data_IF_490853885069
#
_entry.id   IF_490853885069
#
_cell.length_a   1.000
_cell.length_b   1.000
_cell.length_c   1.000
_cell.angle_alpha   90.00
_cell.angle_beta   90.00
_cell.angle_gamma   90.00
#
_symmetry.space_group_name_H-M   'P 1'
#
loop_
_entity.id
_entity.type
_entity.pdbx_description
1 polymer ?
#
# COMPACT_ATOMS: atom_id res chain seq x y z
N UNK A 1 7.89 17.28 -37.15
CA UNK A 1 9.01 16.80 -36.77
C UNK A 1 8.69 16.04 -35.31
N UNK A 2 7.87 14.73 -35.29
CA UNK A 2 7.75 14.37 -33.77
C UNK A 2 8.53 13.25 -33.74
N UNK A 3 9.78 13.06 -32.20
CA UNK A 3 10.69 12.59 -32.00
C UNK A 3 10.34 11.60 -31.03
N UNK A 4 10.14 10.06 -31.40
CA UNK A 4 9.56 9.15 -30.80
C UNK A 4 11.02 8.81 -29.73
N UNK A 5 10.92 9.33 -28.63
CA UNK A 5 12.17 8.35 -27.74
C UNK A 5 11.59 6.71 -27.66
N UNK A 6 12.86 5.66 -28.21
CA UNK A 6 12.17 4.69 -27.57
C UNK A 6 12.87 4.33 -26.32
N UNK A 7 11.68 3.76 -25.58
CA UNK A 7 11.86 3.78 -24.49
C UNK A 7 12.38 2.28 -23.74
N UNK A 8 12.72 1.43 -24.85
CA UNK A 8 13.06 0.22 -24.56
C UNK A 8 14.48 -0.04 -24.33
N UNK A 9 14.75 1.13 -24.84
CA UNK A 9 16.62 1.16 -24.35
C UNK A 9 17.53 1.78 -23.59
N UNK A 10 16.66 2.22 -22.45
CA UNK A 10 17.08 2.46 -21.57
C UNK A 10 16.89 1.61 -20.12
N UNK A 11 15.87 0.47 -20.56
CA UNK A 11 15.77 -0.79 -19.15
C UNK A 11 17.17 -1.57 -19.42
N UNK A 12 17.85 -1.73 -19.78
CA UNK A 12 18.98 -2.55 -20.72
C UNK A 12 20.20 -2.15 -19.81
N UNK A 13 20.50 -1.16 -18.92
CA UNK A 13 21.89 -0.66 -18.69
C UNK A 13 21.80 -0.89 -17.55
N UNK A 14 20.85 -1.23 -16.49
CA UNK A 14 20.85 -0.85 -14.94
C UNK A 14 20.45 -2.11 -14.09
N UNK A 15 20.74 -3.45 -14.81
CA UNK A 15 20.59 -4.70 -14.35
C UNK A 15 22.08 -5.19 -14.00
N UNK A 16 22.76 -5.14 -12.65
CA UNK A 16 23.63 -6.47 -12.99
C UNK A 16 22.73 -8.19 -12.58
N UNK A 17 22.98 -8.52 -13.64
CA UNK A 17 22.65 -10.18 -13.31
C UNK A 17 21.17 -10.82 -13.25
N UNK A 18 20.58 -10.67 -14.25
CA UNK A 18 19.32 -11.08 -14.34
C UNK A 18 18.69 -12.32 -15.51
N UNK A 19 20.40 -12.29 -15.81
CA UNK A 19 19.68 -13.42 -17.06
C UNK A 19 20.21 -14.61 -17.01
N UNK A 20 19.28 -15.11 -16.03
CA UNK A 20 19.28 -16.98 -15.58
C UNK A 20 17.60 -17.32 -15.26
N UNK A 21 16.38 -16.21 -15.22
CA UNK A 21 15.52 -16.80 -15.53
C UNK A 21 15.08 -17.48 -16.80
N UNK A 22 15.45 -18.95 -16.44
CA UNK A 22 14.97 -20.00 -17.71
C UNK A 22 12.91 -19.82 -17.30
N UNK A 23 12.56 -19.62 -18.44
CA UNK A 23 10.78 -19.01 -18.71
C UNK A 23 10.58 -20.78 -18.58
N UNK A 24 11.10 -21.66 -18.31
CA UNK A 24 10.83 -23.21 -19.37
C UNK A 24 10.15 -23.88 -18.45
N UNK A 25 9.93 -23.37 -17.01
CA UNK A 25 9.26 -24.71 -16.25
C UNK A 25 8.67 -23.49 -14.87
N UNK A 26 7.47 -22.55 -15.18
CA UNK A 26 6.75 -22.73 -13.85
C UNK A 26 6.30 -23.51 -12.85
N UNK A 27 7.15 -23.88 -12.02
CA UNK A 27 6.63 -24.99 -10.95
C UNK A 27 5.49 -24.69 -9.99
N UNK A 28 4.61 -25.75 -10.34
CA UNK A 28 3.50 -26.00 -10.23
C UNK A 28 3.16 -25.71 -8.75
N UNK A 29 3.06 -24.31 -8.14
CA UNK A 29 2.60 -24.02 -6.66
C UNK A 29 1.85 -25.04 -6.34
N UNK A 30 2.41 -25.40 -5.16
CA UNK A 30 1.68 -26.18 -4.22
C UNK A 30 0.68 -25.63 -3.10
N UNK A 31 -0.52 -26.00 -2.56
CA UNK A 31 -1.01 -25.41 -1.35
C UNK A 31 0.18 -25.29 -0.44
N UNK A 32 0.95 -26.46 -0.16
CA UNK A 32 1.34 -26.61 1.00
C UNK A 32 2.84 -25.42 1.10
N UNK A 33 3.06 -24.92 0.21
CA UNK A 33 4.19 -24.15 -0.78
C UNK A 33 3.49 -22.84 -0.39
N UNK A 34 2.25 -22.50 -0.67
CA UNK A 34 1.66 -21.32 -0.78
C UNK A 34 1.50 -20.80 0.85
N UNK A 35 1.37 -21.90 1.75
CA UNK A 35 0.85 -21.71 3.04
C UNK A 35 1.96 -21.36 3.44
N UNK A 36 2.79 -21.97 3.79
CA UNK A 36 4.51 -21.82 3.83
C UNK A 36 5.14 -20.76 4.02
N UNK A 37 5.05 -20.70 2.76
CA UNK A 37 5.66 -18.74 2.63
C UNK A 37 5.02 -17.90 3.65
N UNK A 38 3.65 -18.21 3.27
CA UNK A 38 3.33 -16.97 4.42
C UNK A 38 2.85 -16.47 5.75
N UNK A 39 3.50 -17.99 6.72
CA UNK A 39 3.50 -18.21 7.61
C UNK A 39 4.91 -18.58 8.45
N UNK A 40 5.82 -19.10 7.32
CA UNK A 40 7.27 -19.39 7.95
C UNK A 40 8.20 -17.33 8.45
N UNK A 41 8.76 -18.24 9.46
CA UNK A 41 9.54 -16.97 9.97
C UNK A 41 8.67 -15.89 10.39
N UNK A 42 8.92 -14.29 10.06
CA UNK A 42 7.34 -13.56 10.27
C UNK A 42 6.38 -13.55 9.35
N UNK A 43 5.00 -14.13 9.75
CA UNK A 43 4.06 -13.69 9.00
C UNK A 43 3.78 -13.07 8.04
N UNK A 44 3.29 -12.68 7.26
CA UNK A 44 2.86 -11.38 6.30
C UNK A 44 3.58 -11.54 5.33
N UNK A 45 3.17 -10.37 4.51
CA UNK A 45 4.46 -9.73 3.79
C UNK A 45 5.24 -8.53 3.78
N UNK A 46 4.29 -7.68 5.01
CA UNK A 46 4.69 -6.08 5.53
C UNK A 46 4.80 -6.40 7.01
N UNK A 47 6.07 -5.32 7.23
CA UNK A 47 6.03 -4.83 8.59
C UNK A 47 6.86 -3.31 8.11
N UNK A 48 6.58 -2.34 10.16
CA UNK A 48 6.34 -1.59 10.13
C UNK A 48 7.51 -1.25 10.56
N UNK A 49 7.98 -0.26 10.47
CA UNK A 49 9.77 -0.17 10.67
C UNK A 49 9.84 1.09 11.31
N UNK A 50 10.59 1.66 12.39
CA UNK A 50 11.05 2.91 12.28
C UNK A 50 12.41 3.29 11.38
N UNK A 51 12.01 4.94 10.72
CA UNK A 51 12.86 5.62 9.97
C UNK A 51 13.96 6.29 10.28
N UNK A 52 13.55 7.13 11.67
CA UNK A 52 14.56 8.08 12.63
C UNK A 52 15.41 7.30 13.67
N UNK A 53 16.34 7.31 13.99
CA UNK A 53 17.06 7.15 15.36
C UNK A 53 16.39 6.82 16.59
N UNK A 54 16.50 6.19 17.34
CA UNK A 54 15.62 5.43 18.20
C UNK A 54 16.39 5.30 19.86
N UNK A 55 17.83 4.96 19.66
CA UNK A 55 19.10 4.86 20.61
C UNK A 55 18.88 5.40 21.72
N UNK A 56 18.75 6.78 22.06
CA UNK A 56 19.21 7.68 22.64
C UNK A 56 17.69 8.22 23.09
N UNK A 57 17.98 8.90 24.68
CA UNK A 57 16.89 9.75 25.16
C UNK A 57 16.34 11.36 24.57
N UNK A 58 17.79 11.32 23.72
CA UNK A 58 17.66 12.50 22.99
C UNK A 58 16.65 12.35 21.75
N UNK A 59 16.64 11.59 20.96
CA UNK A 59 16.41 10.87 19.81
C UNK A 59 14.54 10.85 20.20
N UNK A 60 14.63 10.14 21.17
CA UNK A 60 13.22 9.97 21.77
C UNK A 60 12.71 11.35 22.29
N UNK A 61 13.15 12.20 22.59
CA UNK A 61 12.79 13.00 23.25
C UNK A 61 12.24 14.14 21.47
N UNK A 62 13.18 14.08 20.76
CA UNK A 62 13.03 14.39 19.33
C UNK A 62 11.66 13.46 18.51
N UNK A 63 11.59 12.34 18.80
CA UNK A 63 10.67 11.90 18.20
C UNK A 63 9.04 12.10 18.77
N UNK A 64 9.13 11.99 19.99
CA UNK A 64 7.91 11.75 20.52
C UNK A 64 7.44 13.21 21.35
N UNK A 65 7.92 13.10 22.66
CA UNK A 65 7.54 14.43 23.65
C UNK A 65 9.06 15.05 23.90
N UNK A 66 8.98 15.99 24.01
CA UNK A 66 8.42 16.86 23.56
C UNK A 66 8.31 17.65 21.84
N UNK A 67 9.77 17.13 21.50
CA UNK A 67 10.17 17.38 20.07
C UNK A 67 8.75 17.82 18.98
N UNK A 68 7.97 16.49 19.23
CA UNK A 68 6.91 16.36 18.33
C UNK A 68 6.06 17.12 17.72
N UNK A 69 5.68 18.46 18.83
CA UNK A 69 5.00 19.42 18.82
C UNK A 69 5.03 20.56 17.95
N UNK A 70 6.63 20.53 17.40
CA UNK A 70 7.16 21.74 16.55
C UNK A 70 6.15 21.13 14.94
N UNK A 71 6.27 20.08 14.35
CA UNK A 71 5.90 19.42 13.35
C UNK A 71 4.35 19.92 13.37
N UNK A 72 3.72 19.48 14.62
CA UNK A 72 2.24 19.45 14.24
C UNK A 72 1.70 20.80 13.97
N UNK A 73 2.74 21.94 14.84
CA UNK A 73 1.94 23.29 14.89
C UNK A 73 2.38 24.13 13.17
N UNK A 74 3.26 23.33 12.62
CA UNK A 74 3.84 23.65 11.33
C UNK A 74 2.55 22.82 10.60
N UNK A 75 2.34 21.81 10.36
CA UNK A 75 0.93 21.26 9.73
C UNK A 75 -0.06 22.14 10.30
N UNK A 76 -0.63 22.36 11.28
CA UNK A 76 -1.87 23.21 11.31
C UNK A 76 -1.91 24.11 10.82
N UNK A 77 -0.95 25.22 10.64
CA UNK A 77 -0.54 26.01 10.24
C UNK A 77 -0.78 26.11 8.42
N UNK A 78 -0.08 25.16 8.24
CA UNK A 78 0.10 24.73 6.39
C UNK A 78 -0.38 23.36 6.25
N UNK A 79 -1.65 22.63 6.06
CA UNK A 79 -1.79 21.18 6.00
C UNK A 79 -0.49 20.75 4.72
N UNK A 80 0.26 21.40 4.00
CA UNK A 80 0.81 20.91 3.36
C UNK A 80 2.21 20.16 3.71
N UNK A 81 2.03 20.74 4.86
CA UNK A 81 3.62 19.95 5.52
C UNK A 81 3.54 19.15 6.02
N UNK A 82 2.44 18.56 6.50
CA UNK A 82 2.31 17.01 6.35
C UNK A 82 3.02 15.88 5.57
N UNK A 83 3.28 16.26 4.56
CA UNK A 83 4.25 15.66 2.95
C UNK A 83 5.35 16.22 3.57
N UNK A 84 5.78 16.58 4.23
CA UNK A 84 7.37 16.90 4.65
C UNK A 84 7.59 16.56 5.69
N UNK A 85 7.14 16.27 6.85
CA UNK A 85 7.01 15.94 8.12
C UNK A 85 6.39 14.78 8.83
N UNK A 86 5.93 13.91 7.51
CA UNK A 86 5.16 12.86 7.91
C UNK A 86 5.49 11.90 6.64
N UNK A 87 4.77 10.62 6.85
CA UNK A 87 5.57 9.30 6.38
C UNK A 87 4.25 9.56 4.61
N UNK A 88 2.94 10.86 4.79
CA UNK A 88 1.98 10.92 3.94
C UNK A 88 2.15 10.80 2.71
N UNK A 89 3.90 11.39 2.30
CA UNK A 89 4.41 11.83 0.79
C UNK A 89 4.16 10.45 0.07
N UNK A 90 4.87 9.19 0.89
CA UNK A 90 5.11 8.37 0.28
C UNK A 90 4.11 6.92 0.99
N UNK A 91 3.28 7.14 1.67
CA UNK A 91 2.34 6.53 1.98
C UNK A 91 0.52 5.80 1.29
N UNK A 92 0.28 4.37 0.73
CA UNK A 92 -0.64 4.47 0.20
C UNK A 92 -1.28 3.47 1.09
N UNK A 93 -2.42 3.75 0.94
CA UNK A 93 -3.79 2.52 1.52
C UNK A 93 -3.89 1.66 0.45
N UNK A 94 -4.12 0.35 0.49
CA UNK A 94 -4.82 -0.45 -0.52
C UNK A 94 -6.18 -0.24 0.46
N UNK A 95 -7.21 -0.64 0.13
CA UNK A 95 -8.63 -0.35 0.22
C UNK A 95 -9.34 -1.68 -0.20
N UNK A 96 -10.07 -2.28 0.81
CA UNK A 96 -10.37 -3.40 0.51
C UNK A 96 -12.32 -3.88 1.49
N UNK A 97 -13.20 -4.47 0.65
CA UNK A 97 -14.15 -4.98 1.35
C UNK A 97 -14.25 -6.88 1.02
N UNK A 98 -13.46 -6.80 0.29
CA UNK A 98 -13.06 -8.55 0.07
C UNK A 98 -14.49 -9.28 -0.76
N UNK A 99 -14.68 -8.11 -1.56
CA UNK A 99 -16.15 -8.71 -2.37
C UNK A 99 -16.42 -9.38 -3.60
N UNK A 100 -14.76 -9.26 -3.91
CA UNK A 100 -14.40 -9.80 -5.25
C UNK A 100 -13.39 -9.67 -5.86
N UNK A 101 -12.93 -10.95 -4.53
CA UNK A 101 -11.30 -11.64 -4.59
C UNK A 101 -11.12 -12.40 -5.85
N UNK A 102 -10.30 -12.21 -6.85
CA UNK A 102 -9.53 -13.00 -7.64
C UNK A 102 -9.70 -14.57 -7.74
N UNK A 103 -10.39 -14.98 -8.18
CA UNK A 103 -10.59 -16.43 -8.35
C UNK A 103 -11.72 -17.19 -7.15
N UNK A 104 -11.87 -16.40 -6.15
CA UNK A 104 -12.79 -16.35 -5.11
C UNK A 104 -13.97 -15.87 -4.49
N UNK A 105 -14.15 -14.51 -5.90
CA UNK A 105 -15.40 -13.87 -5.41
C UNK A 105 -15.59 -13.13 -4.15
N UNK A 106 -16.52 -12.94 -3.22
CA UNK A 106 -17.02 -12.44 -2.02
C UNK A 106 -16.40 -13.63 -0.86
N UNK A 107 -15.68 -13.52 -0.42
CA UNK A 107 -14.86 -14.00 0.80
C UNK A 107 -15.06 -13.16 2.09
N UNK A 108 -15.38 -11.61 2.02
CA UNK A 108 -15.09 -11.21 2.87
C UNK A 108 -13.75 -10.20 3.36
N UNK A 109 -13.95 -9.52 3.69
CA UNK A 109 -12.51 -8.46 3.91
C UNK A 109 -11.68 -9.12 4.46
N UNK A 110 -11.71 -9.63 6.00
CA UNK A 110 -10.31 -10.18 6.78
C UNK A 110 -9.52 -11.78 6.04
N UNK A 111 -10.70 -12.19 5.22
CA UNK A 111 -9.75 -12.97 4.39
C UNK A 111 -9.07 -12.77 2.95
N UNK A 112 -9.33 -11.61 2.41
CA UNK A 112 -8.74 -11.02 1.24
C UNK A 112 -7.57 -9.70 1.72
N UNK A 113 -7.33 -10.09 3.00
CA UNK A 113 -5.96 -9.73 3.63
C UNK A 113 -4.80 -10.34 2.48
N UNK A 114 -4.31 -11.55 2.85
CA UNK A 114 -3.42 -11.80 2.41
C UNK A 114 -3.10 -11.38 0.63
N UNK A 115 -4.22 -11.14 0.03
CA UNK A 115 -4.21 -10.36 -1.45
C UNK A 115 -3.96 -9.01 -0.97
N UNK A 116 -4.08 -8.25 -0.20
CA UNK A 116 -4.18 -7.11 0.20
C UNK A 116 -2.60 -6.10 0.45
N UNK A 117 -1.89 -7.62 1.08
CA UNK A 117 -0.37 -7.43 1.53
C UNK A 117 0.20 -7.68 0.37
N UNK A 118 -0.36 -8.65 -0.35
CA UNK A 118 0.44 -9.19 -2.15
C UNK A 118 0.78 -7.57 -2.53
N UNK A 119 -0.36 -6.80 -2.40
CA UNK A 119 -0.76 -5.61 -3.67
C UNK A 119 0.30 -4.68 -2.87
N UNK A 120 0.44 -4.44 -1.36
CA UNK A 120 1.65 -3.93 -0.88
C UNK A 120 2.78 -3.97 -1.45
N UNK A 121 2.97 -5.87 -1.01
CA UNK A 121 4.49 -5.58 -1.90
C UNK A 121 4.21 -5.28 -3.38
N UNK A 122 4.06 -5.76 -3.90
CA UNK A 122 4.19 -4.71 -5.47
C UNK A 122 4.12 -3.15 -5.09
N UNK A 123 3.26 -2.50 -4.60
CA UNK A 123 3.56 -0.96 -4.55
C UNK A 123 5.26 -0.81 -4.01
N UNK A 124 5.33 -1.49 -3.47
CA UNK A 124 7.04 -1.50 -2.67
C UNK A 124 7.96 -1.87 -3.57
N UNK A 125 7.97 -3.00 -4.52
CA UNK A 125 8.86 -3.86 -5.28
C UNK A 125 9.18 -2.63 -6.65
N UNK A 126 7.73 -2.17 -6.90
CA UNK A 126 7.69 -1.55 -8.27
C UNK A 126 7.94 -0.07 -8.48
N UNK A 127 7.52 0.82 -7.10
CA UNK A 127 7.80 1.76 -7.01
C UNK A 127 8.36 2.45 -5.81
N UNK A 128 8.71 1.56 -5.04
CA UNK A 128 9.40 2.55 -3.76
C UNK A 128 8.22 2.87 -2.50
N UNK A 129 6.68 2.37 -3.32
CA UNK A 129 5.50 2.89 -1.94
C UNK A 129 5.43 2.09 -1.21
N UNK A 130 5.16 3.38 0.11
CA UNK A 130 4.73 1.74 1.10
C UNK A 130 3.24 2.18 1.64
N UNK A 131 2.46 0.82 1.72
CA UNK A 131 1.34 0.23 1.95
C UNK A 131 0.73 0.09 2.95
N UNK A 132 -0.38 0.76 3.86
CA UNK A 132 -0.95 0.18 4.82
C UNK A 132 -2.42 -0.42 4.21
N UNK A 133 -2.62 -2.16 4.15
CA UNK A 133 -3.44 -2.45 3.78
C UNK A 133 -4.68 -2.52 4.72
N UNK A 134 -5.79 -1.88 4.47
CA UNK A 134 -7.22 -1.93 5.40
C UNK A 134 -8.32 -2.54 4.48
N UNK A 135 -8.41 -3.36 5.41
CA UNK A 135 -9.88 -3.87 5.15
C UNK A 135 -11.28 -3.93 5.97
N UNK A 136 -11.88 -3.37 5.72
CA UNK A 136 -13.19 -2.73 5.62
C UNK A 136 -14.22 -3.65 5.94
N UNK A 137 -14.39 -4.00 6.55
CA UNK A 137 -15.77 -4.92 6.69
C UNK A 137 -17.03 -4.27 6.80
N UNK A 138 -17.22 -3.79 6.13
CA UNK A 138 -18.70 -2.88 5.38
C UNK A 138 -18.85 -2.76 3.94
N UNK A 139 -20.12 -3.53 3.78
CA UNK A 139 -20.67 -4.03 2.04
C UNK A 139 -21.62 -2.97 1.35
N UNK A 140 -22.35 -1.94 2.64
CA UNK A 140 -22.77 -1.02 2.01
C UNK A 140 -21.91 0.30 1.58
N UNK A 141 -21.96 0.63 0.21
CA UNK A 141 -21.29 1.73 -0.40
C UNK A 141 -21.33 3.21 0.54
N UNK A 142 -22.48 3.84 1.06
CA UNK A 142 -22.52 4.79 1.94
C UNK A 142 -21.23 4.38 2.63
N UNK A 143 -21.65 3.81 3.47
CA UNK A 143 -20.82 3.74 4.94
C UNK A 143 -19.12 3.25 4.76
N UNK A 144 -19.04 2.49 3.64
CA UNK A 144 -17.99 2.47 2.89
C UNK A 144 -17.02 3.39 2.77
N UNK A 145 -17.61 4.41 1.71
CA UNK A 145 -17.10 5.17 1.42
C UNK A 145 -16.85 6.41 2.67
N UNK A 146 -17.56 6.39 3.85
CA UNK A 146 -17.56 7.25 5.00
C UNK A 146 -16.47 7.31 5.46
N UNK A 147 -16.34 5.23 5.83
CA UNK A 147 -14.91 4.82 6.16
C UNK A 147 -13.84 5.20 5.46
N UNK A 148 -13.36 5.43 4.08
CA UNK A 148 -12.52 5.40 3.55
C UNK A 148 -12.40 7.54 3.82
N UNK A 149 -13.10 7.89 3.66
CA UNK A 149 -12.49 9.47 3.77
C UNK A 149 -12.23 9.93 5.53
N UNK A 150 -13.18 9.06 6.39
CA UNK A 150 -12.24 9.68 7.41
C UNK A 150 -11.16 8.68 7.99
N UNK A 151 -10.23 8.20 6.95
CA UNK A 151 -8.69 7.36 7.11
C UNK A 151 -8.14 7.85 6.15
N UNK A 152 -8.55 9.02 5.10
CA UNK A 152 -8.05 9.33 4.33
C UNK A 152 -6.86 10.31 3.95
N UNK A 153 -6.80 11.21 5.80
CA UNK A 153 -5.51 12.37 5.60
C UNK A 153 -4.12 11.61 6.08
N UNK A 154 -4.12 10.31 6.47
CA UNK A 154 -2.84 9.51 6.77
C UNK A 154 -2.61 9.13 5.65
N UNK A 155 -2.99 9.49 4.37
CA UNK A 155 -2.57 8.50 3.45
C UNK A 155 -2.19 9.74 1.82
N UNK A 156 -1.01 9.26 1.74
CA UNK A 156 -0.45 10.27 0.43
C UNK A 156 -1.37 10.11 -1.05
N UNK A 157 -2.07 8.35 -1.12
CA UNK A 157 -2.69 7.95 -2.00
C UNK A 157 -3.72 6.80 -1.56
N UNK A 158 -4.68 6.05 -2.15
CA UNK A 158 -5.50 5.32 -1.89
C UNK A 158 -5.77 4.64 -3.82
N UNK A 159 -5.57 3.31 -3.30
CA UNK A 159 -6.26 2.28 -4.04
C UNK A 159 -7.21 1.51 -3.50
N UNK A 160 -8.32 1.45 -4.32
CA UNK A 160 -9.36 0.54 -3.69
C UNK A 160 -9.24 -0.93 -4.85
N UNK A 161 -9.42 -2.04 -4.08
CA UNK A 161 -8.53 -3.33 -4.32
C UNK A 161 -10.10 -4.38 -4.10
N UNK A 162 -10.14 -5.41 -5.08
CA UNK A 162 -11.37 -6.52 -5.07
C UNK A 162 -12.71 -5.86 -4.47
N UNK A 163 -13.22 -5.14 -4.92
CA UNK A 163 -14.52 -4.50 -4.39
C UNK A 163 -15.39 -4.70 -5.91
N UNK A 164 -16.49 -5.45 -5.57
CA UNK A 164 -17.67 -5.99 -6.55
C UNK A 164 -18.69 -5.11 -6.90
N UNK A 165 -18.21 -5.58 -8.57
CA UNK A 165 -19.65 -4.79 -9.76
C UNK A 165 -20.82 -4.95 -8.66
N UNK A 166 -21.70 -3.80 -9.22
CA UNK A 166 -21.15 -2.38 -10.04
C UNK A 166 -20.80 -1.36 -8.73
N UNK A 167 -20.95 -1.78 -7.33
CA UNK A 167 -20.49 -1.29 -6.42
C UNK A 167 -18.93 -0.12 -6.40
N UNK A 168 -18.41 -0.85 -6.76
CA UNK A 168 -17.21 -0.21 -7.20
C UNK A 168 -17.04 0.77 -8.40
N UNK A 169 -17.99 0.91 -9.15
CA UNK A 169 -17.54 1.83 -9.84
C UNK A 169 -17.80 3.30 -9.60
N UNK A 170 -19.42 3.28 -8.69
CA UNK A 170 -19.78 4.43 -7.96
C UNK A 170 -18.96 4.74 -6.82
N UNK A 171 -18.46 3.96 -5.88
CA UNK A 171 -17.47 4.45 -5.03
C UNK A 171 -16.27 4.89 -5.37
N UNK A 172 -15.69 4.04 -6.45
CA UNK A 172 -14.43 5.37 -6.82
C UNK A 172 -14.81 6.52 -7.48
N UNK A 173 -16.35 6.60 -7.90
CA UNK A 173 -16.50 7.60 -8.66
C UNK A 173 -16.35 9.12 -7.51
N UNK A 174 -17.62 8.34 -6.83
CA UNK A 174 -18.07 9.01 -5.51
C UNK A 174 -16.42 9.86 -4.66
N UNK A 175 -15.49 8.78 -4.57
CA UNK A 175 -14.24 9.56 -3.86
C UNK A 175 -13.51 9.99 -4.71
N UNK A 176 -13.62 10.03 -6.13
CA UNK A 176 -12.62 11.10 -6.46
C UNK A 176 -13.21 12.48 -6.78
N UNK A 177 -14.55 12.76 -6.41
CA UNK A 177 -15.42 14.19 -6.39
C UNK A 177 -14.77 14.89 -5.45
N UNK A 178 -14.30 14.41 -4.15
CA UNK A 178 -14.05 14.55 -3.36
C UNK A 178 -12.27 14.96 -2.81
#
# INVERSE_FOLDING_TARGET
MTASYNLELLYLHLQPNYNQFNYSTMAKITKEAALLYHSQGKPGKIEVVPTKPYSTQTDLSLAYSPGVAEPCLEIEKNPQDAYKYTAKGNLVAVISNGTAVLGLGDIGALSGKPVMEGKGLLFKIYAGIDVFDIEVNEKDPDKFIEAVKAIAPTFGGINLEDIKAPECFEIERRLKEE
#
